data_IF_191390951855
#
_entry.id   IF_191390951855
#
_cell.length_a   1.000
_cell.length_b   1.000
_cell.length_c   1.000
_cell.angle_alpha   90.00
_cell.angle_beta   90.00
_cell.angle_gamma   90.00
#
_symmetry.space_group_name_H-M   'P 1'
#
loop_
_entity.id
_entity.type
_entity.pdbx_description
1 polymer ?
#
# COMPACT_ATOMS: atom_id res chain seq x y z
N UNK A 1 29.25 -8.98 -3.71
CA UNK A 1 28.33 -9.50 -3.13
C UNK A 1 28.21 -8.95 -1.58
N UNK A 2 27.23 -8.10 -1.89
CA UNK A 2 26.65 -6.92 -0.86
C UNK A 2 25.65 -8.29 0.61
N UNK A 3 26.29 -7.75 1.72
CA UNK A 3 25.91 -8.92 2.97
C UNK A 3 24.45 -8.62 3.13
N UNK A 4 23.95 -9.63 2.62
CA UNK A 4 22.46 -9.89 3.44
C UNK A 4 22.19 -10.04 5.07
N UNK A 5 22.57 -8.58 5.74
CA UNK A 5 23.27 -8.55 6.92
C UNK A 5 21.61 -8.29 7.91
N UNK A 6 21.24 -9.70 8.81
CA UNK A 6 20.45 -9.72 10.00
C UNK A 6 19.86 -8.44 9.70
N UNK A 7 18.38 -8.77 8.94
CA UNK A 7 17.22 -8.43 9.39
C UNK A 7 15.95 -9.29 9.66
N UNK A 8 15.01 -9.12 10.88
CA UNK A 8 14.46 -10.21 11.42
C UNK A 8 13.67 -10.38 10.11
N UNK A 9 12.50 -9.82 9.24
CA UNK A 9 11.83 -10.20 8.39
C UNK A 9 12.35 -9.35 7.19
N UNK A 10 12.17 -9.97 6.24
CA UNK A 10 12.10 -9.06 4.62
C UNK A 10 10.80 -9.00 4.17
N UNK A 11 10.27 -7.72 3.30
CA UNK A 11 9.19 -7.32 2.59
C UNK A 11 9.10 -8.30 1.83
N UNK A 12 7.89 -8.37 1.44
CA UNK A 12 7.08 -9.25 0.38
C UNK A 12 7.70 -9.27 -0.75
N UNK A 13 8.07 -8.37 -1.24
CA UNK A 13 8.53 -7.89 -2.57
C UNK A 13 9.95 -8.12 -2.44
N UNK A 14 10.79 -8.18 -1.47
CA UNK A 14 12.18 -8.68 -1.32
C UNK A 14 12.20 -10.16 -1.03
N UNK A 15 11.48 -10.70 -0.64
CA UNK A 15 11.35 -12.04 -0.03
C UNK A 15 11.27 -13.07 -1.15
N UNK A 16 10.13 -12.33 -2.32
CA UNK A 16 9.84 -13.12 -3.45
C UNK A 16 9.91 -12.29 -4.58
N UNK A 17 10.76 -11.81 -4.68
CA UNK A 17 11.62 -11.21 -5.56
C UNK A 17 11.71 -11.66 -7.14
N UNK A 18 12.43 -12.98 -6.97
CA UNK A 18 12.30 -13.54 -8.39
C UNK A 18 10.95 -14.03 -8.55
N UNK A 19 10.43 -14.45 -8.12
CA UNK A 19 8.67 -14.72 -8.64
C UNK A 19 8.18 -13.65 -9.35
N UNK A 20 8.11 -12.06 -8.30
CA UNK A 20 7.34 -11.18 -8.96
C UNK A 20 8.51 -11.17 -10.43
N UNK A 21 9.91 -11.04 -10.41
CA UNK A 21 10.40 -10.31 -11.70
C UNK A 21 9.73 -11.66 -12.75
N UNK A 22 10.02 -12.85 -12.16
CA UNK A 22 9.01 -14.04 -13.71
C UNK A 22 7.74 -13.60 -13.88
N UNK A 23 7.10 -13.33 -12.79
CA UNK A 23 6.01 -13.03 -13.94
C UNK A 23 5.76 -11.50 -14.41
N UNK A 24 6.57 -10.45 -13.62
CA UNK A 24 6.41 -9.40 -14.80
C UNK A 24 7.30 -9.48 -16.13
N UNK A 25 8.44 -10.43 -16.43
CA UNK A 25 9.24 -10.80 -17.31
C UNK A 25 8.32 -11.50 -18.53
N UNK A 26 6.99 -12.30 -17.98
CA UNK A 26 6.52 -13.32 -18.12
C UNK A 26 5.02 -12.37 -19.07
N UNK A 27 4.98 -11.26 -18.53
CA UNK A 27 3.63 -10.30 -18.65
C UNK A 27 3.26 -10.38 -20.51
N UNK A 28 1.77 -10.66 -20.20
CA UNK A 28 1.06 -10.88 -21.88
C UNK A 28 0.10 -9.74 -21.95
N UNK A 29 -0.60 -9.65 -20.34
CA UNK A 29 -2.16 -8.70 -20.41
C UNK A 29 -1.66 -7.75 -20.35
N UNK A 30 -2.34 -6.97 -20.08
CA UNK A 30 -2.81 -5.42 -20.54
C UNK A 30 -2.07 -4.84 -18.58
N UNK A 31 -1.43 -4.33 -17.97
CA UNK A 31 -1.45 -3.59 -17.20
C UNK A 31 -1.69 -2.44 -16.83
N UNK A 32 -2.64 -2.59 -15.70
CA UNK A 32 -3.51 -1.23 -15.61
C UNK A 32 -2.26 0.35 -15.15
N UNK A 33 -2.31 1.08 -15.19
CA UNK A 33 -1.95 2.44 -14.67
C UNK A 33 -1.14 2.26 -13.48
N UNK A 34 0.10 2.69 -12.77
CA UNK A 34 0.62 2.62 -11.53
C UNK A 34 0.87 1.11 -11.19
N UNK A 35 0.17 -0.09 -11.94
CA UNK A 35 1.13 -1.70 -11.89
C UNK A 35 1.99 -1.80 -12.33
N UNK A 36 2.73 -3.12 -11.79
CA UNK A 36 3.85 -4.00 -12.13
C UNK A 36 4.01 -5.21 -12.98
N UNK A 37 2.55 -5.28 -12.83
CA UNK A 37 2.13 -6.71 -13.95
C UNK A 37 0.46 -6.78 -13.76
N UNK A 38 0.28 -7.28 -14.43
CA UNK A 38 -1.56 -7.83 -14.79
C UNK A 38 -2.29 -8.01 -13.78
N UNK A 39 -3.80 -8.36 -13.49
CA UNK A 39 -4.25 -8.73 -12.70
C UNK A 39 -4.63 -10.08 -12.48
N UNK A 40 -4.10 -10.66 -13.55
CA UNK A 40 -4.17 -12.19 -13.45
C UNK A 40 -2.55 -12.46 -13.08
N UNK A 41 -1.81 -11.92 -13.52
CA UNK A 41 -0.46 -11.98 -12.44
C UNK A 41 -0.16 -11.57 -11.02
N UNK A 42 -0.57 -10.95 -11.07
CA UNK A 42 -0.88 -10.63 -9.34
C UNK A 42 -1.74 -11.81 -8.53
N UNK A 43 -3.56 -12.20 -9.56
CA UNK A 43 -3.70 -13.49 -8.93
C UNK A 43 -2.87 -14.83 -8.56
N UNK A 44 -1.88 -14.84 -9.64
CA UNK A 44 -1.21 -16.33 -9.88
C UNK A 44 0.20 -16.04 -8.81
N UNK A 45 0.40 -14.95 -8.32
CA UNK A 45 1.44 -14.51 -7.20
C UNK A 45 0.85 -14.97 -6.26
N UNK A 46 -0.50 -14.61 -5.69
CA UNK A 46 -1.17 -14.59 -4.47
C UNK A 46 -1.15 -15.91 -4.40
N UNK A 47 -2.51 -16.63 -5.02
CA UNK A 47 -3.28 -17.79 -5.20
C UNK A 47 -1.89 -18.91 -5.77
N UNK A 48 -1.07 -18.98 -6.07
CA UNK A 48 0.14 -19.71 -6.63
C UNK A 48 -0.35 -20.30 -8.65
N UNK A 49 0.87 -21.00 -8.60
CA UNK A 49 0.39 -21.26 -10.52
C UNK A 49 1.29 -21.59 -10.73
N UNK A 50 1.73 -21.66 -12.11
CA UNK A 50 3.12 -21.42 -12.90
C UNK A 50 3.43 -20.54 -14.13
N UNK A 51 4.62 -19.72 -13.86
CA UNK A 51 5.08 -18.68 -15.31
C UNK A 51 6.11 -19.62 -15.67
N UNK A 52 5.77 -19.79 -17.27
CA UNK A 52 6.91 -20.70 -17.93
C UNK A 52 7.12 -21.69 -17.45
N UNK A 53 8.37 -21.88 -17.01
CA UNK A 53 9.39 -23.52 -15.89
C UNK A 53 8.98 -22.78 -15.19
N UNK A 54 8.95 -21.53 -14.27
CA UNK A 54 8.73 -21.45 -12.83
C UNK A 54 7.49 -21.26 -12.15
N UNK A 55 7.68 -22.65 -10.94
CA UNK A 55 6.49 -22.65 -10.24
C UNK A 55 6.63 -21.48 -9.57
N UNK A 56 5.02 -20.94 -9.07
CA UNK A 56 4.75 -19.70 -7.95
C UNK A 56 4.40 -20.55 -7.10
N UNK A 57 4.65 -20.29 -5.80
CA UNK A 57 4.21 -20.84 -4.51
C UNK A 57 3.37 -20.08 -4.12
N UNK A 58 1.90 -20.97 -3.82
CA UNK A 58 0.65 -19.87 -3.04
C UNK A 58 1.00 -19.04 -1.86
N UNK A 59 0.92 -17.47 -1.32
CA UNK A 59 0.79 -17.22 -0.45
C UNK A 59 -0.29 -16.82 0.44
N UNK A 60 -1.09 -17.27 -0.13
CA UNK A 60 -3.02 -17.30 0.71
C UNK A 60 -3.15 -18.26 -0.10
N UNK A 61 -3.68 -19.28 1.28
CA UNK A 61 -4.20 -20.61 1.56
C UNK A 61 -5.64 -20.20 1.82
N UNK A 62 -6.42 -20.11 0.71
CA UNK A 62 -8.54 -19.66 0.82
C UNK A 62 -9.19 -19.43 -0.26
N UNK A 63 -10.01 -18.76 -0.01
CA UNK A 63 -11.28 -18.68 -0.90
C UNK A 63 -10.46 -17.63 -1.89
N UNK A 64 -9.97 -18.87 -3.46
CA UNK A 64 -9.41 -17.96 -4.57
C UNK A 64 -10.25 -16.99 -4.93
N UNK A 65 -11.26 -16.53 -5.28
CA UNK A 65 -12.53 -15.52 -4.67
C UNK A 65 -13.01 -14.29 -4.61
N UNK A 66 -11.68 -14.95 -3.19
CA UNK A 66 -11.87 -13.47 -2.44
C UNK A 66 -10.78 -12.50 -2.71
N UNK A 67 -9.81 -13.06 -3.11
CA UNK A 67 -8.23 -12.37 -3.87
C UNK A 67 -8.99 -11.91 -5.18
N UNK A 68 -9.92 -12.52 -6.20
CA UNK A 68 -10.25 -11.74 -7.11
C UNK A 68 -11.21 -11.09 -6.91
N UNK A 69 -11.76 -10.81 -6.19
CA UNK A 69 -12.78 -9.71 -5.80
C UNK A 69 -11.87 -8.33 -5.09
N UNK A 70 -10.88 -8.78 -4.32
CA UNK A 70 -9.72 -7.79 -3.72
C UNK A 70 -9.06 -7.10 -5.36
N UNK A 71 -8.70 -7.93 -5.78
CA UNK A 71 -7.90 -7.54 -7.39
C UNK A 71 -8.72 -6.53 -8.14
N UNK A 72 -9.90 -7.26 -8.63
CA UNK A 72 -10.96 -6.19 -9.63
C UNK A 72 -11.45 -4.97 -8.70
N UNK A 73 -11.31 -5.21 -6.87
CA UNK A 73 -12.13 -3.39 -6.68
C UNK A 73 -10.64 -2.30 -6.79
N UNK A 74 -9.41 -3.09 -6.35
CA UNK A 74 -8.44 -2.26 -6.65
C UNK A 74 -8.00 -2.01 -8.36
N UNK A 75 -8.52 -2.46 -9.22
CA UNK A 75 -8.19 -2.20 -10.41
C UNK A 75 -9.05 -1.10 -11.08
N UNK A 76 -9.98 -1.01 -10.13
CA UNK A 76 -11.60 -0.24 -10.45
C UNK A 76 -11.09 0.87 -9.49
N UNK A 77 -10.06 1.46 -9.06
CA UNK A 77 -9.99 2.99 -8.39
C UNK A 77 -10.38 2.67 -6.75
N UNK A 78 -11.39 1.84 -6.37
CA UNK A 78 -11.90 1.95 -5.21
C UNK A 78 -10.69 1.33 -4.08
N UNK A 79 -11.27 1.77 -2.55
CA UNK A 79 -10.72 1.83 -1.96
C UNK A 79 -10.87 0.20 -1.28
N UNK A 80 -10.19 -0.92 -0.95
CA UNK A 80 -10.59 -1.94 -0.17
C UNK A 80 -10.30 -2.54 1.05
N UNK A 81 -11.38 -2.80 1.48
CA UNK A 81 -11.64 -3.03 2.95
C UNK A 81 -11.12 -4.22 3.54
N UNK A 82 -10.37 -5.07 4.17
CA UNK A 82 -10.60 -6.66 4.36
C UNK A 82 -11.14 -6.52 5.77
N UNK A 83 -12.03 -7.21 6.21
CA UNK A 83 -12.88 -7.55 7.40
C UNK A 83 -12.66 -9.10 7.77
N UNK A 84 -12.39 -9.47 9.02
CA UNK A 84 -11.98 -11.05 9.33
C UNK A 84 -11.69 -10.85 11.10
N UNK A 85 -11.66 -12.21 11.25
CA UNK A 85 -11.09 -12.61 12.97
C UNK A 85 -9.77 -12.38 12.82
N UNK A 86 -9.29 -11.84 14.12
CA UNK A 86 -8.15 -11.88 14.16
C UNK A 86 -7.30 -13.18 13.58
N UNK A 87 -6.08 -13.17 13.23
CA UNK A 87 -5.04 -14.15 12.52
C UNK A 87 -5.55 -14.89 11.36
N UNK A 88 -6.77 -14.40 10.57
CA UNK A 88 -7.11 -14.15 9.32
C UNK A 88 -6.36 -13.74 7.97
N UNK A 89 -5.15 -13.54 8.16
CA UNK A 89 -3.76 -13.27 7.32
C UNK A 89 -4.71 -12.08 6.29
N UNK A 90 -5.31 -10.99 7.11
CA UNK A 90 -5.51 -10.15 6.43
C UNK A 90 -4.07 -8.73 6.22
N UNK A 91 -3.32 -8.92 7.27
CA UNK A 91 -2.12 -7.85 7.09
C UNK A 91 -1.40 -8.37 6.29
N UNK A 92 -0.95 -9.67 6.11
CA UNK A 92 -0.30 -10.67 4.82
C UNK A 92 -0.58 -10.72 3.58
N UNK A 93 -2.32 -10.64 2.78
CA UNK A 93 -2.29 -10.38 2.06
C UNK A 93 -2.38 -9.25 1.10
N UNK A 94 -2.62 -8.28 1.97
CA UNK A 94 -2.84 -6.35 1.90
C UNK A 94 -1.40 -6.54 1.68
N UNK A 95 -0.07 -7.08 2.32
CA UNK A 95 1.13 -6.66 1.95
C UNK A 95 1.35 -7.20 0.79
N UNK A 96 1.21 -8.76 0.36
CA UNK A 96 1.46 -9.33 -0.81
C UNK A 96 0.54 -8.84 -2.02
N UNK A 97 -0.37 -8.17 -2.32
CA UNK A 97 -1.59 -6.97 -2.71
C UNK A 97 -0.40 -6.17 -3.05
N UNK A 98 -0.22 -5.23 -2.23
CA UNK A 98 0.31 -3.74 -2.58
C UNK A 98 2.07 -4.06 -2.90
N UNK A 99 2.91 -5.56 -2.67
CA UNK A 99 3.86 -6.11 -3.55
C UNK A 99 3.61 -6.25 -4.82
N UNK A 100 3.13 -7.25 -5.22
CA UNK A 100 2.51 -7.66 -6.48
C UNK A 100 2.30 -6.30 -7.26
N UNK A 101 1.20 -5.80 -6.56
CA UNK A 101 0.47 -4.47 -7.49
C UNK A 101 1.55 -3.43 -8.27
N UNK A 102 2.60 -2.27 -6.90
CA UNK A 102 3.37 -1.21 -6.94
C UNK A 102 4.58 -1.78 -6.47
N UNK A 103 5.07 -2.95 -6.17
CA UNK A 103 6.30 -3.38 -6.10
C UNK A 103 7.13 -2.55 -4.60
N UNK A 104 6.29 -2.26 -3.71
CA UNK A 104 6.48 -1.86 -2.20
C UNK A 104 5.32 -1.58 -1.63
N UNK A 105 5.54 -2.52 -0.30
CA UNK A 105 5.08 -2.58 0.56
C UNK A 105 4.50 -1.99 1.80
N UNK A 106 5.58 -1.08 2.16
CA UNK A 106 6.55 -0.77 3.09
C UNK A 106 5.13 0.87 3.52
N UNK A 107 4.66 1.21 2.17
CA UNK A 107 3.35 2.72 2.87
C UNK A 107 2.39 1.91 3.88
N UNK A 108 2.64 1.91 5.05
CA UNK A 108 1.84 1.37 6.04
C UNK A 108 1.68 2.48 7.08
N UNK A 109 0.13 2.32 7.77
CA UNK A 109 0.25 3.37 9.07
C UNK A 109 -0.54 2.04 9.84
N UNK A 110 0.05 2.10 10.64
CA UNK A 110 -0.18 1.04 12.09
C UNK A 110 -1.00 1.94 13.08
N UNK A 111 -2.97 1.26 12.53
CA UNK A 111 -3.59 2.03 13.66
C UNK A 111 -3.73 1.96 15.28
N UNK A 112 -3.79 2.61 15.66
CA UNK A 112 -3.49 2.59 17.15
C UNK A 112 -4.59 3.78 18.10
N UNK A 113 -4.71 3.90 19.16
CA UNK A 113 -5.15 5.17 19.96
C UNK A 113 -4.74 5.80 20.12
N UNK A 114 -3.71 6.15 19.74
CA UNK A 114 -2.86 7.01 19.91
C UNK A 114 -2.03 7.80 18.01
N UNK A 115 -2.83 7.19 17.34
CA UNK A 115 -3.33 7.58 15.76
C UNK A 115 -3.20 9.13 15.57
N UNK A 116 -2.90 9.86 14.69
CA UNK A 116 -3.79 11.68 14.77
C UNK A 116 -3.89 11.73 13.29
N UNK A 117 -4.25 12.26 12.95
CA UNK A 117 -5.02 13.06 11.37
C UNK A 117 -3.47 13.32 11.22
N UNK A 118 -2.55 13.92 11.30
CA UNK A 118 -1.14 14.28 11.19
C UNK A 118 -0.33 13.32 10.26
N UNK A 119 -0.69 11.86 10.98
CA UNK A 119 0.15 10.63 10.65
C UNK A 119 -0.61 10.15 9.77
N UNK A 120 -1.76 10.33 9.01
CA UNK A 120 -2.80 10.07 7.91
C UNK A 120 -2.56 10.97 6.93
N UNK A 121 -2.34 12.37 6.85
CA UNK A 121 -2.55 13.14 5.83
C UNK A 121 -0.70 13.68 5.58
N UNK A 122 -0.35 14.73 6.63
CA UNK A 122 0.90 15.12 6.62
C UNK A 122 1.16 15.48 8.24
N UNK A 123 2.63 16.00 8.41
CA UNK A 123 2.78 16.56 9.55
C UNK A 123 4.14 17.93 9.41
N UNK A 124 4.22 18.46 10.57
CA UNK A 124 5.51 19.16 10.56
C UNK A 124 6.71 18.89 11.10
N UNK A 125 7.58 19.33 10.78
CA UNK A 125 8.92 19.79 11.80
C UNK A 125 8.65 20.99 12.08
N UNK A 126 8.32 21.39 13.35
CA UNK A 126 7.90 22.25 14.26
C UNK A 126 8.90 23.50 14.53
N UNK A 127 10.29 22.70 14.33
CA UNK A 127 11.36 23.90 14.58
C UNK A 127 11.59 24.57 13.37
N UNK A 128 11.46 23.43 11.96
CA UNK A 128 11.35 24.76 10.68
C UNK A 128 10.27 25.55 10.59
N UNK A 129 9.06 25.04 10.95
CA UNK A 129 7.96 25.78 11.07
C UNK A 129 7.82 27.11 11.88
N UNK A 130 7.97 26.90 13.40
CA UNK A 130 8.52 28.21 13.71
C UNK A 130 9.62 29.36 13.26
N UNK A 131 10.71 28.70 12.80
CA UNK A 131 11.70 29.26 12.21
C UNK A 131 11.59 29.95 11.22
N UNK A 132 10.95 29.66 9.58
CA UNK A 132 10.54 29.64 8.72
C UNK A 132 9.03 30.11 8.32
N UNK A 133 8.16 29.52 9.04
CA UNK A 133 6.90 29.34 8.93
C UNK A 133 6.77 28.12 7.90
N UNK A 134 5.43 27.60 7.22
CA UNK A 134 4.85 26.47 5.99
C UNK A 134 6.00 27.06 4.99
N UNK A 135 6.93 25.71 5.04
CA UNK A 135 7.70 25.55 3.53
C UNK A 135 7.72 23.96 3.15
N UNK A 136 7.67 23.99 1.95
CA UNK A 136 7.68 22.21 1.92
C UNK A 136 9.03 21.76 2.40
N UNK A 137 9.98 22.37 2.52
CA UNK A 137 11.08 21.74 3.24
C UNK A 137 10.58 21.23 4.90
N UNK A 138 9.73 22.25 5.71
CA UNK A 138 8.88 21.37 6.68
C UNK A 138 8.16 20.76 6.80
N UNK A 139 6.96 20.45 5.40
CA UNK A 139 6.43 19.54 5.39
C UNK A 139 7.28 17.94 5.82
N UNK A 140 6.37 17.28 7.00
CA UNK A 140 6.90 15.73 6.75
C UNK A 140 5.76 14.81 5.91
N UNK A 141 5.70 14.31 4.86
CA UNK A 141 4.99 13.78 4.21
C UNK A 141 4.61 12.07 5.02
N UNK A 142 2.81 12.01 4.97
CA UNK A 142 3.09 10.69 5.63
C UNK A 142 3.27 9.17 4.97
N UNK A 143 2.72 8.51 4.75
CA UNK A 143 2.84 7.03 3.89
C UNK A 143 1.66 7.37 3.24
N UNK A 144 0.49 7.87 3.15
CA UNK A 144 -0.42 7.73 2.30
C UNK A 144 -0.25 9.42 1.39
N UNK A 145 0.63 10.42 2.08
CA UNK A 145 0.81 11.45 0.70
C UNK A 145 1.79 10.95 0.08
N UNK A 146 2.62 9.98 0.33
CA UNK A 146 3.55 9.79 -0.59
C UNK A 146 3.15 8.40 -1.58
N UNK A 147 2.45 8.08 -0.87
CA UNK A 147 1.21 7.07 -2.00
C UNK A 147 0.40 7.83 -3.01
N UNK A 148 -0.26 8.82 -2.60
CA UNK A 148 -1.35 9.87 -3.57
C UNK A 148 0.32 10.14 -4.74
N UNK A 149 1.14 10.77 -4.21
CA UNK A 149 1.92 11.74 -5.03
C UNK A 149 2.92 10.48 -5.89
N UNK A 150 2.78 9.34 -5.96
CA UNK A 150 3.20 8.02 -6.71
C UNK A 150 2.27 6.99 -7.34
N UNK A 151 1.20 7.90 -6.85
CA UNK A 151 -0.32 6.91 -7.46
C UNK A 151 0.05 5.26 -7.42
N UNK A 152 0.11 5.17 -6.28
CA UNK A 152 0.36 3.35 -5.28
C UNK A 152 -0.27 3.55 -3.98
N UNK A 153 -0.53 1.94 -3.63
CA UNK A 153 -1.11 1.82 -2.70
C UNK A 153 -0.56 2.00 -1.19
N UNK A 154 -1.29 2.61 -0.12
CA UNK A 154 -1.20 2.90 0.77
C UNK A 154 -2.39 1.89 2.19
N UNK A 155 -1.38 1.00 3.03
CA UNK A 155 -2.35 0.58 3.78
C UNK A 155 -2.11 1.10 5.15
N UNK A 156 -3.88 1.07 5.61
CA UNK A 156 -3.94 1.28 6.77
C UNK A 156 -4.24 -0.44 7.93
N UNK A 157 -3.72 -0.34 8.61
CA UNK A 157 -3.91 -1.46 9.23
C UNK A 157 -4.75 -0.77 10.65
N UNK A 158 -5.34 -1.60 11.36
CA UNK A 158 -5.65 -1.97 12.67
C UNK A 158 -6.91 -0.61 12.59
N UNK A 159 -7.53 -0.06 11.54
CA UNK A 159 -8.22 1.33 11.29
C UNK A 159 -9.04 1.24 12.48
N UNK A 160 -9.86 0.10 12.85
CA UNK A 160 -10.79 0.24 14.32
C UNK A 160 -10.14 0.38 15.54
N UNK A 161 -8.90 1.05 15.67
CA UNK A 161 -8.00 1.01 17.04
C UNK A 161 -7.75 2.70 16.83
N UNK A 162 -8.20 3.42 15.73
CA UNK A 162 -7.91 4.81 15.70
C UNK A 162 -9.01 5.28 16.26
N UNK A 163 -9.19 6.85 17.13
CA UNK A 163 -10.41 7.10 17.10
C UNK A 163 -11.57 7.66 15.93
N UNK A 164 -12.54 8.05 16.23
CA UNK A 164 -13.31 8.21 15.34
C UNK A 164 -13.24 9.85 14.70
N UNK A 165 -12.84 10.56 14.69
CA UNK A 165 -12.14 11.63 14.15
C UNK A 165 -10.66 11.05 12.80
N UNK A 166 -9.87 10.45 13.73
CA UNK A 166 -8.94 9.93 12.42
C UNK A 166 -9.42 9.06 11.41
N UNK A 167 -10.89 7.85 11.98
CA UNK A 167 -11.41 7.52 10.78
C UNK A 167 -12.09 8.40 9.74
N UNK A 168 -12.64 9.57 10.32
CA UNK A 168 -13.11 10.66 9.40
C UNK A 168 -12.52 11.25 8.45
N UNK A 169 -10.95 11.30 8.44
CA UNK A 169 -10.21 12.20 7.76
C UNK A 169 -9.88 11.24 6.71
N UNK A 170 -9.86 10.22 6.86
CA UNK A 170 -9.89 9.08 5.80
C UNK A 170 -11.32 9.30 4.47
N UNK A 171 -12.03 9.26 5.25
CA UNK A 171 -13.43 9.83 4.36
C UNK A 171 -12.81 10.59 3.07
N UNK A 172 -12.37 11.89 3.26
CA UNK A 172 -12.03 12.57 2.01
C UNK A 172 -11.11 12.70 1.41
N UNK A 173 -10.17 11.37 2.03
CA UNK A 173 -9.06 10.86 1.09
C UNK A 173 -9.90 9.69 0.23
N UNK A 174 -10.37 8.89 0.78
CA UNK A 174 -11.34 7.95 0.12
C UNK A 174 -11.73 8.52 -1.04
N UNK A 175 -12.64 9.30 -0.80
CA UNK A 175 -13.94 10.19 -1.57
C UNK A 175 -13.51 10.78 -2.94
N UNK A 176 -12.45 11.69 -2.85
CA UNK A 176 -11.81 12.77 -3.85
C UNK A 176 -10.44 11.99 -3.99
N UNK A 177 -10.09 11.29 -3.57
CA UNK A 177 -8.41 10.69 -4.22
C UNK A 177 -7.76 12.43 -4.05
N UNK A 178 -8.06 13.47 -2.85
CA UNK A 178 -7.16 14.53 -3.00
C UNK A 178 -6.89 14.42 -1.25
N UNK A 179 -5.31 15.21 -1.50
CA UNK A 179 -5.16 15.63 -0.18
C UNK A 179 -4.61 17.02 -0.29
N UNK A 180 -5.58 18.00 0.71
CA UNK A 180 -5.06 19.47 0.04
C UNK A 180 -4.02 19.74 1.81
N UNK A 181 -3.29 20.83 1.12
CA UNK A 181 -2.21 21.39 2.30
C UNK A 181 -2.37 22.74 1.79
N UNK A 182 -3.34 23.47 2.82
CA UNK A 182 -3.75 25.10 2.50
C UNK A 182 -2.51 25.81 3.19
N UNK A 183 -1.86 25.35 3.89
CA UNK A 183 -0.64 26.30 4.11
C UNK A 183 0.21 26.50 2.79
N UNK A 184 0.09 25.66 1.95
CA UNK A 184 1.47 26.21 0.91
C UNK A 184 0.63 26.40 -0.33
N UNK A 185 -1.15 26.35 -0.15
CA UNK A 185 -2.05 26.18 -1.31
C UNK A 185 -1.67 25.11 -2.74
N UNK A 186 -1.41 23.97 -1.68
CA UNK A 186 -0.97 22.36 -2.35
C UNK A 186 -2.00 21.49 -2.30
N UNK A 187 -2.07 21.12 -3.54
CA UNK A 187 -2.98 19.97 -3.54
C UNK A 187 -2.24 18.61 -4.32
N UNK A 188 -2.55 17.11 -3.55
CA UNK A 188 -1.97 16.13 -3.52
C UNK A 188 -3.04 15.36 -4.44
N UNK A 189 -3.02 14.89 -5.84
CA UNK A 189 -4.10 14.27 -5.81
C UNK A 189 -3.29 12.82 -7.03
N UNK A 190 -3.96 11.04 -6.92
CA UNK A 190 -3.32 10.35 -7.33
C UNK A 190 -3.88 10.21 -8.78
#
# INVERSE_FOLDING_TARGET
>A
MSKKEEVQRLTAEQLFQEEIDALIKAEKNPIPTGWKMSPKSVLTYICGGKVGKKTIVPKYIGNKRLVEIAISTLVTDRALLLIGEPGTAKSWLSEHLTAAINGNSTRVIQGTAGTTEEQIRYSWNYAMLIAEGPTKEALIPSPIYRAMEDGTIARVEEISRCASEVQDALISLLSEKRLSVPELNLEISC
#
